data_IF_534013116687
#
_entry.id   IF_534013116687
#
_cell.length_a   1.000
_cell.length_b   1.000
_cell.length_c   1.000
_cell.angle_alpha   90.00
_cell.angle_beta   90.00
_cell.angle_gamma   90.00
#
_symmetry.space_group_name_H-M   'P 1'
#
loop_
_entity.id
_entity.type
_entity.pdbx_description
1 polymer ?
#
# COMPACT_ATOMS: atom_id res chain seq x y z
N UNK A 1 -10.03 0.79 -11.75
CA UNK A 1 -9.36 2.01 -12.41
C UNK A 1 -7.95 2.08 -13.32
N UNK A 2 -7.43 2.42 -14.30
CA UNK A 2 -6.03 2.28 -15.06
C UNK A 2 -5.30 4.10 -14.30
N UNK A 3 -4.19 3.52 -13.71
CA UNK A 3 -2.95 4.80 -13.63
C UNK A 3 -2.12 5.09 -14.85
N UNK A 4 -1.97 5.70 -15.94
CA UNK A 4 -0.88 5.68 -17.54
C UNK A 4 -1.26 4.75 -18.32
N UNK A 5 -2.11 4.18 -18.15
CA UNK A 5 -2.63 2.77 -19.84
C UNK A 5 -2.14 1.64 -18.76
N UNK A 6 -1.52 1.48 -17.75
CA UNK A 6 -1.04 0.59 -16.86
C UNK A 6 -2.45 -0.39 -16.64
N UNK A 7 -1.97 -1.88 -17.00
CA UNK A 7 -3.15 -3.14 -16.81
C UNK A 7 -2.81 -4.05 -15.95
N UNK A 8 -3.55 -4.04 -15.07
CA UNK A 8 -3.47 -5.25 -14.35
C UNK A 8 -3.39 -6.86 -14.89
N UNK A 9 -1.46 -7.30 -15.23
CA UNK A 9 -1.56 -8.95 -15.45
C UNK A 9 -2.84 -9.56 -14.37
N UNK A 10 -3.00 -11.19 -15.31
CA UNK A 10 -3.42 -12.22 -14.26
C UNK A 10 -2.95 -12.96 -13.20
N UNK A 11 -1.36 -12.37 -13.43
CA UNK A 11 -0.65 -13.19 -12.65
C UNK A 11 -0.19 -11.80 -10.74
N UNK A 12 -1.63 -10.66 -11.39
CA UNK A 12 -1.48 -9.55 -9.92
C UNK A 12 -0.49 -9.01 -10.51
N UNK A 13 0.04 -8.58 -11.44
CA UNK A 13 1.78 -7.63 -11.47
C UNK A 13 1.03 -6.47 -12.55
N UNK A 14 1.55 -5.31 -12.04
CA UNK A 14 1.15 -4.14 -13.16
C UNK A 14 1.90 -3.86 -14.43
N UNK A 15 1.39 -4.00 -15.54
CA UNK A 15 1.72 -4.05 -16.93
C UNK A 15 3.52 -3.24 -17.02
N UNK A 16 3.50 -1.86 -16.14
CA UNK A 16 4.50 -1.16 -15.48
C UNK A 16 4.94 -1.28 -14.12
N UNK A 17 6.05 -1.26 -13.83
CA UNK A 17 6.44 -0.87 -12.43
C UNK A 17 5.70 0.56 -12.13
N UNK A 18 4.99 0.41 -10.76
CA UNK A 18 4.50 1.38 -9.92
C UNK A 18 5.59 2.24 -9.31
N UNK A 19 6.02 3.15 -9.49
CA UNK A 19 7.35 3.78 -8.91
C UNK A 19 6.81 5.20 -8.56
N UNK A 20 7.01 5.64 -7.10
CA UNK A 20 6.25 6.97 -6.68
C UNK A 20 7.46 8.34 -7.48
N UNK A 21 7.27 9.43 -6.84
CA UNK A 21 8.34 10.73 -7.16
C UNK A 21 9.38 10.37 -5.98
N UNK A 22 10.56 10.60 -6.29
CA UNK A 22 12.15 10.11 -4.96
C UNK A 22 11.88 11.28 -3.99
N UNK A 23 11.93 10.35 -2.98
CA UNK A 23 11.75 11.65 -1.77
C UNK A 23 12.82 11.79 -1.34
N UNK A 24 13.29 13.20 -1.93
CA UNK A 24 14.58 13.95 -2.03
C UNK A 24 14.31 15.09 -0.87
N UNK A 25 13.05 15.54 -0.71
CA UNK A 25 13.00 16.64 0.57
C UNK A 25 12.75 17.79 -0.24
N UNK A 26 12.25 18.04 -1.45
CA UNK A 26 11.62 18.85 -2.78
C UNK A 26 10.58 19.58 -1.65
N UNK A 27 9.84 20.50 -2.49
CA UNK A 27 9.01 21.18 -2.15
C UNK A 27 7.42 20.22 -1.32
N UNK A 28 7.36 20.15 -0.18
CA UNK A 28 5.86 19.11 0.10
C UNK A 28 6.56 17.07 -0.04
N UNK A 29 7.68 16.87 -0.07
CA UNK A 29 8.05 15.87 -0.16
C UNK A 29 9.20 15.61 0.55
N UNK A 30 8.81 14.42 1.82
CA UNK A 30 9.68 13.90 2.43
C UNK A 30 10.73 13.82 2.50
N UNK A 31 12.38 13.89 2.64
CA UNK A 31 13.50 13.52 2.49
C UNK A 31 13.46 11.82 3.27
N UNK A 32 13.39 10.79 2.21
CA UNK A 32 14.25 9.69 2.21
C UNK A 32 15.16 9.23 2.04
N UNK A 33 16.40 8.78 2.52
CA UNK A 33 17.52 8.44 1.73
C UNK A 33 17.25 6.72 1.61
N UNK A 34 18.29 6.24 0.08
CA UNK A 34 18.21 4.93 -0.21
C UNK A 34 18.06 3.79 1.21
N UNK A 35 17.47 3.10 1.05
CA UNK A 35 17.68 1.67 2.02
C UNK A 35 17.48 0.49 1.55
N UNK A 36 18.06 0.25 0.25
CA UNK A 36 17.53 -0.95 -0.57
C UNK A 36 18.93 -1.05 -1.96
N UNK A 37 19.46 -0.28 -1.86
CA UNK A 37 20.16 -0.07 -3.22
C UNK A 37 19.73 0.17 -4.51
N UNK A 38 18.44 0.37 -4.52
CA UNK A 38 17.38 0.99 -5.83
C UNK A 38 17.01 -0.60 -6.18
N UNK A 39 16.79 -1.52 -5.13
CA UNK A 39 16.12 -2.89 -5.19
C UNK A 39 14.62 -2.81 -5.81
N UNK A 40 13.91 -2.08 -5.41
CA UNK A 40 12.92 -1.83 -5.46
C UNK A 40 12.20 -0.94 -6.45
N UNK A 41 12.58 0.12 -6.23
CA UNK A 41 12.67 1.09 -7.17
C UNK A 41 13.54 1.76 -8.39
N UNK A 42 14.79 1.18 -8.59
CA UNK A 42 15.63 1.80 -9.44
C UNK A 42 16.50 3.38 -8.97
N UNK A 43 16.30 3.74 -7.52
CA UNK A 43 16.71 4.76 -7.44
C UNK A 43 17.66 4.36 -5.80
N UNK A 44 19.09 4.50 -6.86
CA UNK A 44 20.19 4.17 -5.51
C UNK A 44 20.65 5.45 -4.74
N UNK A 45 19.73 6.84 -5.16
CA UNK A 45 20.37 8.07 -4.60
C UNK A 45 19.68 8.28 -3.38
N UNK A 46 17.44 8.02 -3.40
CA UNK A 46 16.54 8.60 -2.65
C UNK A 46 15.86 6.93 -2.81
N UNK A 47 15.09 6.59 -1.96
CA UNK A 47 13.77 5.75 -1.39
C UNK A 47 12.70 6.51 -2.38
N UNK A 48 12.21 5.59 -3.26
CA UNK A 48 10.79 6.10 -3.77
C UNK A 48 9.66 5.08 -3.30
N UNK A 49 8.05 5.73 -3.15
CA UNK A 49 7.34 4.74 -2.87
C UNK A 49 6.86 3.46 -3.72
N UNK A 50 6.82 2.65 -3.38
CA UNK A 50 6.78 0.97 -4.42
C UNK A 50 5.54 0.55 -4.64
N UNK A 51 5.14 0.19 -5.42
CA UNK A 51 3.93 -0.43 -5.81
C UNK A 51 2.56 -0.35 -5.76
N UNK A 52 1.11 -0.83 -5.76
CA UNK A 52 -0.38 -0.11 -5.59
C UNK A 52 -0.11 0.31 -4.40
N UNK A 53 0.41 -0.11 -3.00
CA UNK A 53 -0.21 -0.04 -2.11
C UNK A 53 1.30 0.80 -1.77
N UNK A 54 1.88 1.64 -2.19
CA UNK A 54 3.08 2.79 -2.59
C UNK A 54 3.52 2.85 -1.13
N UNK A 55 4.37 1.38 -0.80
CA UNK A 55 5.11 1.29 0.16
C UNK A 55 6.43 1.98 0.06
N UNK A 56 7.40 2.30 0.94
CA UNK A 56 8.94 2.67 1.30
C UNK A 56 9.74 1.19 1.36
N UNK A 57 10.95 1.33 0.64
CA UNK A 57 11.43 0.25 0.31
C UNK A 57 11.50 -0.52 1.70
N UNK A 58 12.43 0.97 2.52
CA UNK A 58 12.73 0.37 4.17
C UNK A 58 11.45 -0.10 5.25
N UNK A 59 10.20 0.35 4.42
CA UNK A 59 9.12 -0.15 5.60
C UNK A 59 8.87 -1.82 5.27
N UNK A 60 9.12 -1.66 3.35
CA UNK A 60 8.60 -2.84 2.90
C UNK A 60 9.87 -4.45 3.33
N UNK A 61 10.40 -3.98 3.80
CA UNK A 61 11.83 -4.87 4.01
C UNK A 61 10.90 -5.42 5.08
N UNK A 62 10.00 -4.53 6.04
CA UNK A 62 9.73 -5.11 7.54
C UNK A 62 8.34 -5.88 7.18
N UNK A 63 7.71 -5.56 6.17
CA UNK A 63 6.37 -6.04 6.22
C UNK A 63 6.08 -6.54 4.81
N UNK A 64 7.18 -7.21 3.98
CA UNK A 64 7.31 -7.87 3.06
C UNK A 64 6.15 -9.16 3.13
N UNK A 65 5.35 -10.06 2.21
CA UNK A 65 4.35 -10.58 2.54
C UNK A 65 4.43 -11.28 1.23
N UNK A 66 3.89 -12.77 1.55
CA UNK A 66 3.93 -13.91 -0.09
C UNK A 66 2.47 -13.74 0.00
N UNK A 67 1.49 -13.09 -0.55
CA UNK A 67 0.24 -13.13 -0.89
C UNK A 67 -0.18 -14.09 -1.79
N UNK A 68 0.45 -14.36 -2.69
CA UNK A 68 0.23 -15.06 -4.23
C UNK A 68 0.41 -16.55 -3.88
N UNK A 69 1.61 -17.10 -2.88
CA UNK A 69 1.93 -17.86 -2.43
C UNK A 69 3.17 -18.54 -3.26
N UNK A 70 3.66 -17.88 -3.81
CA UNK A 70 5.11 -18.13 -4.91
C UNK A 70 6.51 -18.20 -4.14
N UNK A 71 6.00 -18.27 -2.96
CA UNK A 71 7.62 -17.52 -2.07
C UNK A 71 8.19 -16.48 -1.93
N UNK A 72 7.89 -15.77 -3.25
CA UNK A 72 8.62 -14.43 -2.98
C UNK A 72 7.43 -13.19 -2.61
N UNK A 73 8.11 -12.16 -1.92
CA UNK A 73 7.72 -10.91 -1.99
C UNK A 73 8.03 -10.20 -2.46
N UNK A 74 6.87 -9.50 -3.44
CA UNK A 74 7.22 -8.08 -4.54
C UNK A 74 6.06 -7.24 -4.19
N UNK A 75 6.69 -6.24 -4.16
CA UNK A 75 5.98 -4.85 -3.72
C UNK A 75 4.93 -4.64 -4.77
N UNK A 76 5.08 -4.77 -6.25
CA UNK A 76 4.48 -4.69 -7.14
C UNK A 76 3.28 -5.75 -7.59
N UNK A 77 3.56 -6.89 -6.79
CA UNK A 77 1.99 -8.11 -6.70
C UNK A 77 1.21 -7.78 -5.78
N UNK A 78 -0.10 -7.48 -6.86
CA UNK A 78 -1.19 -6.58 -5.67
C UNK A 78 -1.75 -7.50 -4.39
N UNK A 79 -1.68 -8.85 -4.24
CA UNK A 79 -1.77 -9.88 -3.36
C UNK A 79 -0.63 -9.72 -2.33
N UNK A 80 0.68 -10.04 -2.74
CA UNK A 80 1.35 -9.38 -1.61
C UNK A 80 1.28 -7.87 -0.71
N UNK A 81 1.36 -7.01 -1.40
CA UNK A 81 1.29 -5.68 -0.82
C UNK A 81 0.13 -5.71 -0.56
N UNK A 82 -1.34 -6.05 -0.63
CA UNK A 82 -2.57 -5.89 -0.15
C UNK A 82 -2.44 -6.78 1.18
N UNK A 83 -1.54 -7.83 1.39
CA UNK A 83 -1.25 -8.59 2.54
C UNK A 83 -0.13 -8.16 3.75
N UNK A 84 0.81 -7.56 2.75
CA UNK A 84 1.23 -6.38 3.69
C UNK A 84 0.80 -5.05 4.24
N UNK A 85 0.05 -4.24 3.62
CA UNK A 85 -0.76 -3.62 4.25
C UNK A 85 -1.30 -3.98 5.12
N UNK A 86 -2.24 -5.05 5.21
CA UNK A 86 -3.35 -5.42 5.93
C UNK A 86 -2.28 -5.70 6.98
N UNK A 87 -1.34 -6.56 7.49
CA UNK A 87 -0.47 -6.64 8.35
C UNK A 87 -0.12 -5.48 9.07
N UNK A 88 0.62 -4.45 8.32
CA UNK A 88 0.56 -3.38 9.17
C UNK A 88 -0.05 -2.37 9.64
N UNK A 89 -1.52 -2.11 8.83
CA UNK A 89 -2.67 -1.58 9.48
C UNK A 89 -2.95 -2.36 10.92
N UNK A 90 -2.83 -3.46 10.96
CA UNK A 90 -2.79 -4.46 12.23
C UNK A 90 -1.88 -4.17 13.52
N UNK A 91 -0.41 -3.64 12.84
CA UNK A 91 0.86 -3.55 13.65
C UNK A 91 0.87 -3.08 15.36
N UNK A 92 1.18 -3.91 16.00
CA UNK A 92 1.24 -3.45 17.33
C UNK A 92 -0.18 -3.33 18.29
N UNK A 93 -0.63 -4.37 18.06
CA UNK A 93 -2.04 -4.92 18.96
C UNK A 93 -3.31 -4.07 18.30
N UNK A 94 -3.24 -3.68 17.03
CA UNK A 94 -4.36 -2.20 16.54
C UNK A 94 -5.45 -3.15 16.07
N UNK A 95 -6.89 -2.82 16.89
CA UNK A 95 -7.78 -3.51 16.27
C UNK A 95 -8.21 -2.49 15.21
N UNK A 96 -8.39 -3.03 13.83
CA UNK A 96 -9.01 -2.46 13.09
C UNK A 96 -10.61 -2.46 12.61
N UNK A 97 -11.29 -3.18 13.25
CA UNK A 97 -12.62 -2.86 13.75
C UNK A 97 -13.02 -1.61 14.96
N UNK A 98 -12.07 -1.55 15.43
CA UNK A 98 -12.07 -0.59 16.88
C UNK A 98 -11.99 0.89 16.18
N UNK A 99 -13.00 1.76 16.25
CA UNK A 99 -12.55 3.46 15.49
C UNK A 99 -10.87 3.70 15.98
N UNK A 100 -10.75 3.60 17.21
CA UNK A 100 -9.21 3.84 17.99
C UNK A 100 -8.28 3.12 17.32
N UNK A 101 -8.37 2.04 16.95
CA UNK A 101 -6.75 1.35 16.24
C UNK A 101 -7.42 1.56 14.69
N UNK A 102 -8.43 1.67 14.00
CA UNK A 102 -8.48 1.98 13.08
C UNK A 102 -8.01 3.48 12.60
N UNK A 103 -7.95 4.80 13.32
CA UNK A 103 -7.24 6.10 13.18
C UNK A 103 -6.29 5.50 13.44
N UNK A 104 -5.97 4.83 14.17
CA UNK A 104 -4.09 5.13 14.41
C UNK A 104 -3.17 4.03 13.44
N UNK A 105 -4.18 3.04 12.96
CA UNK A 105 -3.87 2.55 11.83
C UNK A 105 -3.52 3.35 10.27
N UNK A 106 -4.60 3.83 9.87
CA UNK A 106 -4.67 4.85 8.56
C UNK A 106 -3.58 6.30 8.75
N UNK A 107 -3.34 6.43 10.11
CA UNK A 107 -2.89 7.58 10.44
C UNK A 107 -1.04 7.18 10.15
N UNK A 108 -0.85 6.19 10.83
CA UNK A 108 0.50 5.92 10.72
C UNK A 108 0.70 5.45 8.83
N UNK A 109 -0.03 5.42 8.13
CA UNK A 109 0.33 5.04 6.48
C UNK A 109 0.61 6.30 5.91
N UNK A 110 -0.44 7.42 6.29
CA UNK A 110 -0.65 8.93 5.57
C UNK A 110 -0.78 9.66 7.40
N UNK A 111 -0.25 10.49 7.76
CA UNK A 111 -0.82 11.20 8.93
C UNK A 111 -1.40 12.30 8.52
N UNK A 112 -2.82 12.39 7.57
CA UNK A 112 -3.79 13.38 7.67
C UNK A 112 -5.18 12.57 7.62
N UNK A 113 -5.72 14.17 8.73
CA UNK A 113 -7.50 13.35 9.27
C UNK A 113 -7.92 13.11 7.69
N UNK A 114 -7.81 14.26 6.64
CA UNK A 114 -8.54 14.04 5.32
C UNK A 114 -8.62 12.88 4.78
N UNK A 115 -6.85 12.77 4.20
CA UNK A 115 -6.93 11.40 4.17
C UNK A 115 -7.91 9.99 4.81
N UNK A 116 -7.56 9.96 5.74
CA UNK A 116 -8.28 8.87 6.64
C UNK A 116 -9.67 9.13 6.77
N UNK A 117 -10.47 10.05 7.01
CA UNK A 117 -11.63 10.21 6.74
C UNK A 117 -12.16 10.16 5.02
N UNK A 118 -11.44 9.89 3.97
CA UNK A 118 -11.81 9.75 2.35
C UNK A 118 -11.78 8.13 2.58
N UNK A 119 -10.66 7.43 3.21
CA UNK A 119 -10.55 6.07 3.14
C UNK A 119 -11.42 5.22 3.89
N UNK A 120 -12.10 6.11 4.99
CA UNK A 120 -12.98 5.71 5.60
C UNK A 120 -14.61 5.14 5.16
N UNK A 121 -14.38 6.74 4.55
CA UNK A 121 -15.67 6.91 3.47
C UNK A 121 -15.70 5.21 1.75
N UNK A 122 -15.05 5.17 1.63
CA UNK A 122 -14.23 4.05 0.46
C UNK A 122 -14.51 3.03 0.77
N UNK A 123 -14.19 2.86 2.51
CA UNK A 123 -14.26 1.22 2.66
C UNK A 123 -15.72 1.06 3.10
N UNK A 124 -16.41 1.69 3.92
CA UNK A 124 -17.98 1.50 3.96
C UNK A 124 -18.44 1.63 2.66
N UNK A 125 -18.85 2.50 1.74
CA UNK A 125 -19.31 2.12 -0.14
C UNK A 125 -18.65 0.78 -0.04
N UNK A 126 -17.63 0.32 -0.13
CA UNK A 126 -17.16 -0.83 -0.28
C UNK A 126 -18.30 -2.68 0.47
N UNK A 127 -18.27 -1.54 1.78
CA UNK A 127 -18.38 -2.79 2.16
C UNK A 127 -19.99 -3.00 2.53
N UNK A 128 -20.18 -2.14 2.10
CA UNK A 128 -22.45 -2.05 1.77
C UNK A 128 -22.43 -2.75 0.71
N UNK A 129 -21.55 -2.47 -0.69
CA UNK A 129 -21.49 -3.07 -2.05
C UNK A 129 -21.53 -4.49 -1.69
N UNK A 130 -20.78 -5.25 -0.98
CA UNK A 130 -20.54 -6.55 -0.75
C UNK A 130 -21.37 -6.95 0.13
N UNK A 131 -22.22 -6.72 0.70
CA UNK A 131 -23.23 -6.74 1.30
C UNK A 131 -24.71 -7.20 0.64
N UNK A 132 -24.19 -5.70 -0.35
CA UNK A 132 -25.78 -6.27 -1.61
C UNK A 132 -25.86 -7.53 -2.19
N UNK A 133 -24.46 -7.83 -3.11
CA UNK A 133 -23.97 -8.79 -3.88
C UNK A 133 -24.36 -9.89 -2.69
N UNK A 134 -24.06 -9.98 -1.43
CA UNK A 134 -24.27 -11.54 -0.89
C UNK A 134 -25.90 -12.10 -0.62
N UNK A 135 -26.83 -10.72 -0.58
CA UNK A 135 -28.13 -10.84 -0.86
C UNK A 135 -28.52 -11.60 -1.90
N UNK A 136 -28.37 -11.19 -3.50
CA UNK A 136 -28.56 -11.67 -4.46
C UNK A 136 -28.09 -12.65 -5.14
N UNK A 137 -27.22 -13.69 -4.36
CA UNK A 137 -26.64 -14.94 -4.53
C UNK A 137 -27.53 -15.74 -3.70
#
# INVERSE_FOLDING_TARGET
>A
GQYAGAVLGADGRPSKPIIGVPLDGSAGVQAIGDTDGGRYDGDAGVDRAVGPMQFIPGTWRKWASDGNGDGLGDPQQIDDAALAAARYLCAGGRDMASPGGWWAGILSYNNSTEYAQKVFGLADGYAKGAQSVRKQG
#
